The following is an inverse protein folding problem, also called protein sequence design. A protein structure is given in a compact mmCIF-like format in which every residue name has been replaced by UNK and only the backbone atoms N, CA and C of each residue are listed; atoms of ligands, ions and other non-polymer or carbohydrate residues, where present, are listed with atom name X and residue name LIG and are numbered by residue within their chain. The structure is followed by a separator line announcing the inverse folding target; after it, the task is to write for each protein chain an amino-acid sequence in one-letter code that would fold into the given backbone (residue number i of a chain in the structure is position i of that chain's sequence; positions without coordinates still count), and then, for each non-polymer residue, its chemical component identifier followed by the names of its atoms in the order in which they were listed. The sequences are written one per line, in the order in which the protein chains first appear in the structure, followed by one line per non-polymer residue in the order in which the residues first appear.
data_IF_109537183185
#
_entry.id   IF_109537183185
#
_cell.length_a   1.000
_cell.length_b   1.000
_cell.length_c   1.000
_cell.angle_alpha   90.00
_cell.angle_beta   90.00
_cell.angle_gamma   90.00
#
_symmetry.space_group_name_H-M   'P 1'
#
loop_
_entity.id
_entity.type
_entity.pdbx_description
1 polymer ?
#
# COMPACT_ATOMS: atom_id res chain seq x y z
N UNK A 1 -9.10 -9.90 22.73
CA UNK A 1 -7.11 -9.71 22.52
C UNK A 1 -7.20 -9.69 21.38
N UNK A 2 -6.65 -8.37 20.85
CA UNK A 2 -5.84 -8.23 19.35
C UNK A 2 -5.03 -8.86 19.33
N UNK A 3 -4.78 -9.96 18.12
CA UNK A 3 -3.61 -10.60 18.25
C UNK A 3 -2.75 -10.38 16.76
N UNK A 4 -3.48 -9.64 15.82
CA UNK A 4 -2.43 -9.43 14.70
C UNK A 4 -3.28 -7.85 13.72
N UNK A 5 -1.95 -7.09 13.09
CA UNK A 5 -2.53 -5.71 12.47
C UNK A 5 -2.68 -6.20 11.23
N UNK A 6 -3.28 -5.04 10.24
CA UNK A 6 -3.18 -5.35 9.48
C UNK A 6 -3.02 -4.01 8.21
N UNK A 7 -2.01 -3.90 7.55
CA UNK A 7 -2.39 -2.68 6.81
C UNK A 7 -3.13 -2.65 5.31
N UNK A 8 -4.06 -2.16 5.30
CA UNK A 8 -4.68 -2.32 4.06
C UNK A 8 -5.40 -0.81 3.59
N UNK A 9 -4.70 -0.82 2.23
CA UNK A 9 -5.42 -0.16 1.20
C UNK A 9 -4.34 0.13 0.21
N UNK A 10 -4.95 1.13 -0.96
CA UNK A 10 -4.14 1.68 -1.82
C UNK A 10 -2.31 1.88 -1.74
N UNK A 11 -1.44 2.20 -2.93
CA UNK A 11 -0.14 2.35 -3.00
C UNK A 11 0.17 2.96 -4.37
N UNK A 12 0.78 4.01 -4.01
CA UNK A 12 1.93 3.97 -5.22
C UNK A 12 2.88 3.21 -5.98
N UNK A 13 2.92 2.88 -7.01
CA UNK A 13 4.06 2.70 -7.86
C UNK A 13 5.37 3.01 -7.96
N UNK A 14 6.16 2.32 -7.89
CA UNK A 14 7.70 3.11 -7.48
C UNK A 14 8.64 2.94 -8.70
N UNK A 15 8.46 0.97 -8.87
CA UNK A 15 8.98 0.21 -9.70
C UNK A 15 8.19 0.03 -11.43
N UNK A 16 7.97 0.52 -12.50
CA UNK A 16 8.10 0.58 -14.11
C UNK A 16 7.20 -0.17 -13.99
N UNK A 17 7.53 -1.63 -13.75
CA UNK A 17 6.47 -2.68 -13.87
C UNK A 17 5.01 -3.01 -13.25
N UNK A 18 5.35 -2.30 -12.66
CA UNK A 18 4.05 -2.56 -11.43
C UNK A 18 2.66 -1.60 -12.21
N UNK A 19 0.87 -2.48 -12.73
CA UNK A 19 0.42 -1.76 -13.72
C UNK A 19 -0.69 -1.41 -12.38
N UNK A 20 -2.01 -0.44 -12.44
CA UNK A 20 -3.42 -0.63 -11.56
C UNK A 20 -3.66 -1.89 -11.42
N UNK A 21 -3.96 -1.87 -10.20
CA UNK A 21 -4.53 -3.10 -9.79
C UNK A 21 -3.76 -4.20 -9.54
N UNK A 22 -2.46 -4.07 -9.54
CA UNK A 22 -1.63 -5.21 -9.10
C UNK A 22 -1.75 -5.15 -7.87
N UNK A 23 -1.81 -6.06 -6.75
CA UNK A 23 -1.24 -6.57 -5.47
C UNK A 23 0.00 -6.33 -5.15
N UNK A 24 0.20 -5.53 -3.95
CA UNK A 24 1.65 -5.99 -3.13
C UNK A 24 1.31 -5.95 -2.13
N UNK A 25 1.97 -7.60 -1.44
CA UNK A 25 1.97 -8.20 -0.38
C UNK A 25 3.66 -8.07 -0.16
N UNK A 26 4.01 -7.00 0.51
CA UNK A 26 5.37 -6.48 0.46
C UNK A 26 6.06 -7.65 1.44
N UNK A 27 7.17 -8.05 1.97
CA UNK A 27 7.44 -8.62 2.25
C UNK A 27 8.08 -8.23 3.73
N UNK A 28 8.81 -6.82 3.13
CA UNK A 28 9.15 -5.75 4.16
C UNK A 28 8.95 -4.24 3.82
N UNK A 29 8.54 -3.52 4.96
CA UNK A 29 8.15 -1.98 4.80
C UNK A 29 9.74 -1.57 5.58
N UNK A 30 9.91 -0.30 4.65
CA UNK A 30 11.19 0.84 4.82
C UNK A 30 10.40 2.06 5.24
N UNK A 31 10.58 2.32 6.58
CA UNK A 31 9.87 3.87 6.60
C UNK A 31 10.86 4.54 6.88
N UNK A 32 10.41 5.64 6.68
CA UNK A 32 11.10 7.03 6.18
C UNK A 32 12.65 7.19 7.28
N UNK A 33 12.47 6.75 8.40
CA UNK A 33 13.75 6.80 9.26
C UNK A 33 14.59 5.92 8.96
N UNK A 34 14.80 4.83 7.87
CA UNK A 34 15.46 3.87 7.68
C UNK A 34 15.10 2.89 8.29
N UNK A 35 14.19 2.75 9.00
CA UNK A 35 13.75 1.80 9.88
C UNK A 35 13.26 0.39 9.44
N UNK A 36 13.22 -0.64 9.64
CA UNK A 36 12.61 -1.77 8.88
C UNK A 36 12.19 -2.48 9.49
N UNK A 37 10.89 -3.12 9.13
CA UNK A 37 9.60 -3.73 9.65
C UNK A 37 9.47 -4.86 8.39
N UNK A 38 9.60 -6.23 8.82
CA UNK A 38 9.04 -7.60 8.32
C UNK A 38 7.98 -7.49 8.74
N UNK A 39 7.05 -8.63 7.18
CA UNK A 39 6.01 -8.73 7.79
C UNK A 39 5.67 -10.52 7.82
N UNK A 40 4.34 -10.90 8.37
CA UNK A 40 4.48 -12.46 8.80
C UNK A 40 4.64 -13.11 7.40
N UNK A 41 5.46 -13.72 7.33
CA UNK A 41 6.07 -14.49 6.19
C UNK A 41 4.83 -15.75 6.21
N UNK A 42 4.29 -16.62 7.02
CA UNK A 42 3.59 -17.54 7.29
C UNK A 42 2.07 -17.13 6.63
N UNK A 43 1.67 -16.04 7.43
CA UNK A 43 0.87 -15.28 7.45
C UNK A 43 0.23 -15.07 5.93
N UNK A 44 1.99 -14.07 5.00
CA UNK A 44 1.63 -14.05 3.92
C UNK A 44 1.40 -15.08 3.12
N UNK A 45 2.01 -16.32 2.75
CA UNK A 45 1.84 -17.39 2.38
C UNK A 45 0.61 -18.07 2.16
N UNK A 46 -0.19 -18.04 3.47
CA UNK A 46 -1.26 -18.44 3.58
C UNK A 46 -2.42 -17.79 2.98
N UNK A 47 -2.27 -15.76 3.11
CA UNK A 47 -3.08 -15.36 2.43
C UNK A 47 -2.96 -15.70 0.38
N UNK A 48 -1.63 -15.69 -0.01
CA UNK A 48 -1.96 -15.72 -1.18
C UNK A 48 -1.96 -17.02 -1.41
N UNK A 49 -1.80 -18.53 -1.14
CA UNK A 49 -2.48 -19.83 -1.01
C UNK A 49 -4.44 -19.78 -1.67
N UNK A 50 -5.00 -18.29 -0.95
CA UNK A 50 -6.27 -18.52 -1.17
C UNK A 50 -6.50 -17.21 -2.20
N UNK A 51 -5.74 -16.66 -2.56
CA UNK A 51 -6.23 -15.64 -3.60
C UNK A 51 -6.52 -16.56 -5.16
N UNK A 52 -7.60 -15.60 -5.81
CA UNK A 52 -7.77 -16.30 -6.89
C UNK A 52 -6.73 -16.09 -8.08
N UNK A 53 -6.43 -17.07 -8.63
CA UNK A 53 -5.42 -17.16 -9.85
C UNK A 53 -5.43 -15.59 -10.81
N UNK A 54 -6.74 -15.25 -11.21
CA UNK A 54 -6.75 -13.52 -11.60
C UNK A 54 -5.92 -12.44 -10.95
N UNK A 55 -5.55 -12.73 -9.94
CA UNK A 55 -4.89 -11.54 -8.62
C UNK A 55 -3.24 -11.72 -9.14
N UNK A 56 -3.14 -10.84 -9.62
CA UNK A 56 -1.72 -10.75 -9.91
C UNK A 56 -1.00 -10.15 -8.54
N UNK A 57 -0.11 -10.54 -7.62
CA UNK A 57 0.63 -10.31 -6.63
C UNK A 57 1.92 -10.70 -7.00
N UNK A 58 2.77 -9.46 -6.19
CA UNK A 58 3.98 -9.46 -5.87
C UNK A 58 4.77 -9.01 -4.32
N UNK A 59 5.99 -9.88 -4.30
CA UNK A 59 6.34 -9.43 -2.83
C UNK A 59 7.22 -7.99 -2.67
N UNK A 60 8.85 -8.32 -2.24
CA UNK A 60 9.52 -7.42 -1.79
C UNK A 60 9.32 -6.00 -1.23
N UNK A 61 9.68 -5.00 -1.14
CA UNK A 61 9.37 -3.78 0.20
C UNK A 61 8.74 -2.83 -0.79
N UNK A 62 7.88 -1.94 0.48
CA UNK A 62 7.25 -1.07 0.67
C UNK A 62 7.43 -0.23 1.10
N UNK A 63 7.74 1.02 0.66
CA UNK A 63 8.73 2.47 1.28
C UNK A 63 7.22 3.58 1.85
N UNK A 64 7.47 3.26 3.20
CA UNK A 64 6.81 4.67 3.70
C UNK A 64 7.11 5.90 3.35
N UNK A 65 6.29 7.12 2.46
CA UNK A 65 6.68 8.79 2.47
C UNK A 65 5.77 9.14 3.27
N UNK A 66 5.95 10.37 4.05
CA UNK A 66 5.40 11.36 5.36
C UNK A 66 4.81 12.20 3.61
N UNK A 67 5.02 12.61 2.63
CA UNK A 67 4.66 13.24 1.86
C UNK A 67 4.31 12.42 0.15
N UNK A 68 3.69 13.01 -0.68
CA UNK A 68 3.15 12.38 -1.92
C UNK A 68 4.51 12.91 -2.70
N UNK A 69 4.60 11.69 -3.11
CA UNK A 69 5.64 11.94 -4.22
C UNK A 69 4.79 11.58 -5.59
N UNK A 70 4.46 13.02 -6.47
CA UNK A 70 4.32 13.39 -7.36
C UNK A 70 4.10 12.98 -8.51
N UNK A 71 5.52 12.90 -8.76
CA UNK A 71 6.81 12.83 -10.44
C UNK A 71 7.06 11.93 -10.40
N UNK A 72 6.72 11.12 -11.90
CA UNK A 72 7.53 10.14 -12.32
C UNK A 72 8.87 10.29 -12.15
N UNK A 73 9.69 11.29 -12.15
CA UNK A 73 11.20 11.74 -11.67
C UNK A 73 11.30 11.24 -10.51
N UNK A 74 10.54 11.85 -9.24
CA UNK A 74 10.22 11.41 -7.99
C UNK A 74 10.30 9.94 -7.28
N UNK A 75 9.16 9.31 -8.16
CA UNK A 75 9.28 8.18 -7.86
C UNK A 75 10.34 7.10 -9.16
N UNK A 76 11.00 7.66 -9.56
CA UNK A 76 11.78 6.60 -10.39
C UNK A 76 13.43 6.94 -9.31
N UNK A 77 13.60 7.81 -8.90
CA UNK A 77 14.78 8.22 -8.16
C UNK A 77 14.62 7.54 -6.72
N UNK A 78 13.25 7.62 -6.25
CA UNK A 78 12.67 6.54 -5.12
C UNK A 78 13.13 5.56 -5.14
N UNK A 79 12.92 4.51 -6.46
CA UNK A 79 13.31 3.24 -6.34
C UNK A 79 14.61 3.23 -6.81
N UNK A 80 15.35 3.85 -7.63
CA UNK A 80 16.76 3.61 -7.70
C UNK A 80 17.48 3.68 -6.68
N UNK A 81 16.90 4.36 -5.45
CA UNK A 81 17.65 4.98 -4.19
C UNK A 81 16.91 3.50 -3.01
N UNK A 82 16.18 3.09 -3.07
CA UNK A 82 15.30 1.77 -2.16
C UNK A 82 15.32 0.38 -2.83
N UNK A 83 15.52 0.44 -3.87
CA UNK A 83 14.86 -0.56 -4.45
C UNK A 83 13.51 -1.21 -4.41
N UNK A 84 12.78 -0.47 -3.75
CA UNK A 84 11.39 -0.75 -2.87
C UNK A 84 10.24 -0.75 -4.59
N UNK A 85 9.28 -1.06 -4.28
CA UNK A 85 8.40 -1.28 -5.50
C UNK A 85 7.30 -0.41 -5.34
N UNK A 86 6.91 -0.57 -4.25
CA UNK A 86 5.64 1.07 -4.09
C UNK A 86 6.07 1.52 -3.74
N UNK A 87 4.62 2.61 -2.74
CA UNK A 87 5.19 3.38 -1.36
C UNK A 87 3.60 3.97 -0.70
N UNK A 88 3.50 3.78 0.69
CA UNK A 88 2.56 4.56 0.93
C UNK A 88 2.54 5.39 2.45
N UNK A 89 1.84 5.72 2.60
CA UNK A 89 2.13 6.66 3.90
C UNK A 89 1.70 6.32 5.61
N UNK A 90 1.26 4.91 5.54
CA UNK A 90 0.82 5.12 7.09
C UNK A 90 1.35 3.29 7.25
N UNK A 91 2.13 2.36 6.13
CA UNK A 91 2.40 0.66 6.55
C UNK A 91 3.51 0.54 7.77
N UNK A 92 4.55 1.89 7.80
CA UNK A 92 5.86 1.59 8.75
C UNK A 92 5.12 2.21 10.02
N UNK A 93 4.11 2.99 10.37
CA UNK A 93 3.68 3.36 11.37
C UNK A 93 2.69 2.35 11.91
N UNK A 94 1.98 1.62 11.31
CA UNK A 94 1.19 0.24 12.08
C UNK A 94 2.53 -0.64 12.42
N UNK A 95 3.19 -0.82 11.49
CA UNK A 95 4.09 -2.20 11.30
C UNK A 95 5.10 -2.21 13.28
N UNK A 96 5.24 -0.25 12.82
CA UNK A 96 6.26 -0.20 14.63
C UNK A 96 4.94 -0.66 15.93
N UNK A 97 4.05 -0.07 15.49
CA UNK A 97 2.82 -0.53 16.74
C UNK A 97 2.16 -2.02 16.33
N UNK A 98 2.48 -3.13 15.46
CA UNK A 98 2.46 -4.31 15.68
C UNK A 98 3.70 -4.38 16.59
N UNK A 99 5.03 -3.86 16.19
CA UNK A 99 6.45 -4.59 16.37
C UNK A 99 6.17 -4.45 18.60
N UNK A 100 5.27 -3.09 18.93
CA UNK A 100 5.64 -2.62 20.14
C UNK A 100 4.51 -3.47 20.78
N UNK A 101 3.73 -4.08 20.47
CA UNK A 101 2.62 -5.29 20.79
C UNK A 101 2.92 -6.47 20.75
N UNK A 102 4.38 -7.07 19.87
CA UNK A 102 4.04 -8.27 19.77
C UNK A 102 3.70 -8.86 19.16
N UNK A 103 2.62 -8.04 18.40
CA UNK A 103 1.19 -8.37 17.28
C UNK A 103 1.89 -9.04 15.91
N UNK A 104 1.51 -9.86 15.29
CA UNK A 104 1.38 -10.41 13.80
C UNK A 104 1.40 -9.27 12.92
N UNK A 105 2.18 -8.90 12.23
CA UNK A 105 1.67 -7.91 11.04
C UNK A 105 1.88 -8.48 9.42
N UNK A 106 0.77 -7.48 8.86
CA UNK A 106 0.49 -7.99 7.92
C UNK A 106 0.37 -6.07 6.51
N UNK A 107 0.71 -6.37 5.75
CA UNK A 107 0.54 -5.01 4.43
C UNK A 107 0.11 -5.73 3.12
N UNK A 108 -1.44 -5.00 3.24
CA UNK A 108 -1.78 -5.55 2.04
C UNK A 108 -2.34 -4.14 0.93
N UNK A 109 -1.34 -3.64 -0.05
CA UNK A 109 -1.64 -2.80 -1.16
C UNK A 109 -1.81 -3.10 -2.82
N UNK A 110 -2.68 -2.22 -3.31
CA UNK A 110 -2.65 -2.22 -4.31
C UNK A 110 -2.50 -0.90 -5.12
N UNK A 111 -2.14 -0.77 -6.29
CA UNK A 111 -1.84 -0.21 -7.02
C UNK A 111 -2.66 1.18 -7.50
N UNK A 112 -2.66 2.28 -7.29
CA UNK A 112 -3.65 3.14 -7.68
C UNK A 112 -3.14 4.58 -8.55
N UNK A 113 -1.83 4.45 -8.10
CA UNK A 113 -0.98 5.33 -9.05
C UNK A 113 0.30 4.79 -9.92
N UNK A 114 0.31 4.28 -11.29
CA UNK A 114 1.33 3.81 -11.30
C UNK A 114 2.83 4.54 -11.51
N UNK A 115 3.53 4.42 -11.28
CA UNK A 115 4.81 4.91 -11.86
C UNK A 115 5.77 5.89 -12.79
N UNK A 116 5.17 5.35 -13.99
CA UNK A 116 4.64 6.47 -15.18
C UNK A 116 3.89 7.57 -15.52
N UNK A 117 3.21 7.60 -14.26
CA UNK A 117 2.18 8.75 -14.48
C UNK A 117 2.75 10.05 -12.86
N UNK A 118 2.48 10.93 -13.89
CA UNK A 118 2.30 12.21 -13.03
C UNK A 118 1.32 12.36 -12.35
N UNK A 119 1.44 12.81 -11.34
CA UNK A 119 0.27 13.09 -10.56
C UNK A 119 -0.72 14.57 -10.68
N UNK A 120 -1.55 14.63 -10.97
CA UNK A 120 -2.40 15.99 -11.65
C UNK A 120 -2.27 16.87 -10.98
N UNK A 121 -1.59 18.27 -11.22
CA UNK A 121 -1.61 19.43 -10.59
C UNK A 121 -3.02 19.99 -10.24
N UNK A 122 -3.64 19.69 -10.82
CA UNK A 122 -5.40 19.80 -10.39
C UNK A 122 -5.47 19.47 -9.11
N UNK A 123 -5.55 18.02 -8.77
CA UNK A 123 -5.73 17.05 -7.65
C UNK A 123 -4.59 17.26 -6.52
N UNK A 124 -3.32 17.87 -7.02
CA UNK A 124 -2.14 18.03 -5.93
C UNK A 124 -2.38 19.32 -5.07
N UNK A 125 -3.16 20.35 -5.91
CA UNK A 125 -3.30 21.23 -5.42
C UNK A 125 -4.82 21.86 -4.66
N UNK A 126 -5.38 20.61 -5.11
CA UNK A 126 -7.01 20.47 -3.98
C UNK A 126 -6.78 19.33 -2.82
N UNK A 127 -5.61 18.92 -2.74
CA UNK A 127 -5.20 18.26 -1.52
C UNK A 127 -5.14 19.33 -0.44
N UNK A 128 -5.18 18.69 0.89
CA UNK A 128 -5.24 19.29 1.99
C UNK A 128 -4.00 18.66 2.79
N UNK A 129 -3.74 19.47 4.03
CA UNK A 129 -2.89 18.46 4.40
C UNK A 129 -2.92 17.36 5.51
N UNK A 130 -4.08 17.11 5.63
CA UNK A 130 -4.81 15.82 5.73
C UNK A 130 -4.99 14.39 4.53
N UNK A 131 -4.49 14.97 3.25
CA UNK A 131 -4.91 14.19 2.09
C UNK A 131 -6.53 14.50 1.55
N UNK A 132 -7.28 15.26 2.44
CA UNK A 132 -8.72 14.99 1.34
C UNK A 132 -8.84 16.21 0.03
N UNK A 133 -9.53 15.68 -0.62
CA UNK A 133 -9.71 16.36 -1.79
C UNK A 133 -10.59 17.61 -1.83
N UNK A 134 -10.61 19.28 -1.84
CA UNK A 134 -11.72 20.47 -2.22
C UNK A 134 -12.31 20.26 -3.24
N UNK A 135 -13.30 19.79 -3.54
CA UNK A 135 -13.89 19.79 -4.63
C UNK A 135 -14.20 20.74 -5.41
N UNK A 136 -13.90 21.79 -4.44
CA UNK A 136 -14.22 23.74 -5.25
C UNK A 136 -13.14 23.84 -6.08
N UNK A 137 -12.05 23.48 -5.27
CA UNK A 137 -10.57 23.52 -6.13
C UNK A 137 -10.42 23.11 -7.29
N UNK A 138 -10.71 21.44 -6.88
CA UNK A 138 -10.55 21.02 -8.45
C UNK A 138 -11.32 21.56 -9.24
N UNK A 139 -12.35 21.45 -9.29
CA UNK A 139 -13.38 22.08 -10.65
C UNK A 139 -12.57 22.88 -10.81
N UNK A 140 -12.76 24.47 -9.74
CA UNK A 140 -11.80 25.56 -10.55
C UNK A 140 -10.38 25.73 -11.31
N UNK A 141 -9.36 24.29 -11.05
CA UNK A 141 -8.13 23.81 -11.47
C UNK A 141 -8.40 22.73 -13.05
N UNK A 142 -9.58 22.54 -12.73
CA UNK A 142 -9.90 21.69 -14.46
C UNK A 142 -10.90 22.45 -15.22
N UNK A 143 -11.57 23.92 -14.97
CA UNK A 143 -12.25 24.67 -15.54
C UNK A 143 -10.53 25.45 -16.48
N UNK A 144 -9.82 25.71 -16.18
CA UNK A 144 -8.86 26.73 -16.46
C UNK A 144 -7.68 25.47 -17.02
N UNK A 145 -7.96 24.07 -16.95
CA UNK A 145 -6.91 23.29 -17.73
C UNK A 145 -7.99 22.04 -18.20
N UNK A 146 -8.44 22.03 -18.47
CA UNK A 146 -9.30 20.68 -19.27
C UNK A 146 -8.54 19.84 -19.83
N UNK A 147 -7.49 20.11 -20.26
CA UNK A 147 -6.22 18.74 -20.64
C UNK A 147 -6.33 17.92 -19.45
N UNK A 148 -5.88 18.12 -18.33
CA UNK A 148 -6.12 17.70 -17.16
C UNK A 148 -7.21 16.79 -16.91
N UNK A 149 -8.30 16.68 -17.28
CA UNK A 149 -9.82 16.42 -17.33
C UNK A 149 -9.30 13.96 -17.66
N UNK A 150 -8.40 14.74 -18.68
CA UNK A 150 -8.17 13.12 -19.73
C UNK A 150 -6.97 12.05 -18.49
N UNK A 151 -6.17 13.06 -17.67
CA UNK A 151 -5.19 12.65 -16.80
C UNK A 151 -6.14 12.23 -15.22
N UNK A 152 -7.11 12.75 -15.24
CA UNK A 152 -8.05 12.64 -14.01
C UNK A 152 -9.15 11.11 -13.57
N UNK A 153 -9.28 10.81 -15.43
CA UNK A 153 -9.89 9.94 -15.61
C UNK A 153 -9.08 8.76 -15.77
N UNK A 154 -8.27 9.23 -16.03
CA UNK A 154 -6.89 7.59 -15.84
C UNK A 154 -6.96 7.38 -14.74
N UNK A 155 -7.08 7.87 -13.57
CA UNK A 155 -6.30 8.02 -12.36
C UNK A 155 -7.46 7.09 -11.76
N UNK A 156 -8.77 8.11 -11.81
CA UNK A 156 -9.83 7.26 -11.72
C UNK A 156 -9.93 5.43 -12.01
N UNK A 157 -9.69 5.30 -13.31
CA UNK A 157 -9.55 4.12 -13.50
C UNK A 157 -8.56 3.24 -12.81
N UNK A 158 -7.59 3.65 -12.34
CA UNK A 158 -6.83 3.29 -11.77
C UNK A 158 -6.60 2.74 -10.44
N UNK A 159 -7.80 4.04 -9.76
CA UNK A 159 -8.13 3.81 -8.30
C UNK A 159 -9.03 2.43 -8.29
N UNK A 160 -9.82 2.89 -9.42
CA UNK A 160 -11.02 1.08 -9.36
C UNK A 160 -10.23 0.21 -9.85
N UNK A 161 -9.20 -0.32 -10.63
CA UNK A 161 -8.82 -1.50 -10.46
C UNK A 161 -7.90 -1.86 -9.02
N UNK A 162 -7.62 -1.09 -8.56
CA UNK A 162 -7.07 -1.14 -7.23
C UNK A 162 -8.16 -1.71 -5.86
N UNK A 163 -9.75 -0.86 -6.20
CA UNK A 163 -10.18 -1.08 -5.13
C UNK A 163 -10.78 -2.46 -5.44
N UNK A 164 -11.32 -2.75 -7.04
CA UNK A 164 -11.67 -4.19 -7.67
C UNK A 164 -10.65 -5.25 -7.29
N UNK A 165 -9.61 -5.14 -7.07
CA UNK A 165 -8.25 -6.14 -6.63
C UNK A 165 -8.59 -6.28 -5.24
N UNK A 166 -8.71 -5.33 -4.07
CA UNK A 166 -8.75 -5.12 -2.86
C UNK A 166 -9.98 -5.76 -2.40
N UNK A 167 -11.52 -5.42 -2.79
CA UNK A 167 -12.66 -6.31 -2.96
C UNK A 167 -12.15 -7.77 -3.45
N UNK A 168 -11.43 -8.45 -4.44
CA UNK A 168 -11.63 -9.56 -4.58
C UNK A 168 -10.55 -10.45 -3.39
N UNK A 169 -9.60 -9.78 -3.33
CA UNK A 169 -8.92 -10.60 -1.70
C UNK A 169 -9.40 -10.10 -0.65
N UNK A 170 -10.57 -9.12 0.06
CA UNK A 170 -11.35 -9.62 1.02
C UNK A 170 -12.22 -10.90 0.63
N UNK A 171 -12.98 -10.78 -0.76
CA UNK A 171 -13.67 -12.10 -0.43
C UNK A 171 -13.14 -12.88 -0.42
N UNK A 172 -11.71 -13.54 -0.77
CA UNK A 172 -10.87 -14.47 -0.97
C UNK A 172 -10.35 -14.96 0.58
N UNK A 173 -10.23 -14.19 1.53
CA UNK A 173 -9.30 -13.94 2.37
C UNK A 173 -10.57 -13.88 3.79
N UNK A 174 -11.39 -13.47 3.43
CA UNK A 174 -12.83 -13.55 4.65
C UNK A 174 -12.64 -12.89 5.97
N UNK A 175 -12.76 -12.97 6.97
CA UNK A 175 -12.92 -11.77 8.01
C UNK A 175 -11.60 -11.78 8.49
N UNK A 176 -10.27 -12.86 8.89
CA UNK A 176 -10.06 -12.91 8.99
C UNK A 176 -8.29 -12.75 8.22
N UNK A 177 -8.76 -12.26 7.27
CA UNK A 177 -7.50 -12.41 6.10
C UNK A 177 -6.94 -13.35 6.24
N UNK A 178 -7.37 -14.48 6.15
CA UNK A 178 -6.43 -15.89 6.54
C UNK A 178 -5.14 -15.76 7.54
N UNK A 179 -5.36 -15.36 8.46
CA UNK A 179 -4.45 -15.48 10.24
C UNK A 179 -4.13 -16.72 10.10
N UNK A 180 -2.98 -17.26 10.35
CA UNK A 180 -2.56 -18.31 10.98
C UNK A 180 -3.17 -18.74 12.59
N UNK A 181 -3.63 -19.85 12.70
CA UNK A 181 -4.15 -19.64 13.69
C UNK A 181 -2.69 -19.61 15.19
N UNK A 182 -2.26 -19.01 15.87
CA UNK A 182 -1.58 -19.01 16.61
C UNK A 182 -0.79 -20.04 17.19
N UNK A 183 0.38 -20.85 16.99
CA UNK A 183 0.34 -21.94 17.52
C UNK A 183 1.13 -21.33 19.14
N UNK A 184 0.78 -21.59 20.26
CA UNK A 184 0.59 -21.45 21.76
C UNK A 184 2.33 -21.45 21.54
N UNK A 185 2.59 -20.33 22.22
CA UNK A 185 4.11 -19.96 22.66
C UNK A 185 4.61 -21.03 23.36
N UNK A 186 6.20 -21.92 23.72
CA UNK A 186 6.16 -22.78 23.90
C UNK A 186 6.29 -21.90 25.46
N UNK A 187 5.36 -22.22 26.39
CA UNK A 187 5.71 -21.61 27.90
C UNK A 187 7.42 -22.24 28.26
N UNK A 188 8.21 -20.95 28.40
CA UNK A 188 9.22 -20.60 29.19
C UNK A 188 9.44 -21.73 30.43
N UNK A 189 9.73 -23.00 30.44
CA UNK A 189 9.41 -23.54 32.06
C UNK A 189 10.32 -22.73 33.05
N UNK A 190 9.27 -22.10 34.22
CA UNK A 190 9.89 -21.34 35.18
C UNK A 190 11.00 -22.28 36.14
N UNK A 191 12.06 -21.67 35.49
CA UNK A 191 13.56 -22.13 36.19
C UNK A 191 13.00 -22.33 37.59
N UNK A 192 12.80 -23.33 38.58
CA UNK A 192 12.83 -23.32 40.32
C UNK A 192 14.47 -22.73 40.30
#
# INVERSE_FOLDING_TARGET
NIQALVSWGCAAAIASHLKPGHLVLPERILGEQGDEHDTDAAWRKQLIQNLPEHVSHLGGTLIESSSVVATKAQKQALHIRTGGLALDMESAAIARTAKHHSLQFLAIRAIADPAGFDFPDAVSHALNPRGDVRLPRLLARLAVRPQQIGELLALGRAFNAAIKTLNHVRGAAGNDFCLPESTPFPLIPDNE
#
